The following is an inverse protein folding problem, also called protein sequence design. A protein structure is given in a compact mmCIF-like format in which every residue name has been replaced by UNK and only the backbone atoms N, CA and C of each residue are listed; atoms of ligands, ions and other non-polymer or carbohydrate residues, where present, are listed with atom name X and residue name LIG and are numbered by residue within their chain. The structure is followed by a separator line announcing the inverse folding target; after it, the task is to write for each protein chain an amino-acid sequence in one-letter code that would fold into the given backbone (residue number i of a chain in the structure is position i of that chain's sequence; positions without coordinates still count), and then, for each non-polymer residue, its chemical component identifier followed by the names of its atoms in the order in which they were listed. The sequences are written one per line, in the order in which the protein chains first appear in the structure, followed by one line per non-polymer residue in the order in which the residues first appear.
data_IF_542797542553
#
_entry.id   IF_542797542553
#
_cell.length_a   1.000
_cell.length_b   1.000
_cell.length_c   1.000
_cell.angle_alpha   90.00
_cell.angle_beta   90.00
_cell.angle_gamma   90.00
#
_symmetry.space_group_name_H-M   'P 1'
#
loop_
_entity.id
_entity.type
_entity.pdbx_description
1 polymer ?
#
# COMPACT_ATOMS: atom_id res chain seq x y z
N UNK A 1 55.44 22.77 0.45
CA UNK A 1 54.51 22.45 -0.38
C UNK A 1 53.28 21.24 -0.03
N UNK A 2 52.97 20.80 1.03
CA UNK A 2 52.65 20.25 1.31
C UNK A 2 50.77 20.33 1.54
N UNK A 3 50.92 21.23 1.99
CA UNK A 3 49.21 22.02 2.05
C UNK A 3 48.27 21.94 0.74
N UNK A 4 49.11 22.46 -0.24
CA UNK A 4 48.16 22.67 -1.32
C UNK A 4 47.56 21.36 -1.87
N UNK A 5 48.48 20.11 -1.70
CA UNK A 5 48.14 18.94 -2.68
C UNK A 5 46.83 18.34 -1.87
N UNK A 6 46.39 18.66 -0.63
CA UNK A 6 45.80 17.96 -0.12
C UNK A 6 43.96 18.33 -0.43
N UNK A 7 44.24 19.80 -0.36
CA UNK A 7 42.89 21.05 -0.78
C UNK A 7 42.73 19.78 -2.08
N UNK A 8 43.61 20.33 -3.42
CA UNK A 8 43.17 19.91 -4.52
C UNK A 8 42.53 18.19 -4.50
N UNK A 9 42.97 17.42 -4.14
CA UNK A 9 42.53 15.84 -3.86
C UNK A 9 40.99 16.16 -3.31
N UNK A 10 40.61 17.29 -2.03
CA UNK A 10 39.57 16.83 -1.45
C UNK A 10 38.58 17.93 -2.48
N UNK A 11 38.68 18.29 -3.36
CA UNK A 11 37.79 19.05 -4.14
C UNK A 11 37.37 17.87 -5.72
N UNK A 12 39.16 17.14 -5.99
CA UNK A 12 38.43 16.22 -6.88
C UNK A 12 37.89 15.40 -6.57
N UNK A 13 37.50 14.77 -5.11
CA UNK A 13 36.62 13.77 -4.52
C UNK A 13 35.53 14.62 -4.41
N UNK A 14 35.34 15.53 -3.76
CA UNK A 14 33.45 15.85 -3.70
C UNK A 14 33.02 16.40 -5.50
N UNK A 15 33.75 16.39 -6.43
CA UNK A 15 33.63 16.67 -7.73
C UNK A 15 32.93 15.11 -8.09
N UNK A 16 34.07 14.37 -7.65
CA UNK A 16 33.53 12.87 -8.17
C UNK A 16 32.45 12.41 -7.69
N UNK A 17 32.08 12.62 -6.40
CA UNK A 17 31.23 12.12 -5.42
C UNK A 17 29.64 13.25 -6.26
N UNK A 18 29.96 14.31 -6.52
CA UNK A 18 28.77 15.03 -7.10
C UNK A 18 28.17 14.40 -8.43
N UNK A 19 29.32 13.94 -9.44
CA UNK A 19 28.94 13.39 -10.38
C UNK A 19 28.51 12.18 -10.21
N UNK A 20 28.67 11.37 -9.45
CA UNK A 20 28.13 9.91 -9.22
C UNK A 20 26.62 10.29 -8.54
N UNK A 21 26.23 11.37 -7.91
CA UNK A 21 24.58 11.59 -7.46
C UNK A 21 23.78 11.99 -9.07
N UNK A 22 24.38 13.08 -9.58
CA UNK A 22 23.80 13.23 -10.82
C UNK A 22 23.64 12.39 -12.32
N UNK A 23 24.29 11.42 -11.97
CA UNK A 23 23.80 10.11 -13.00
C UNK A 23 22.60 9.80 -12.70
N UNK A 24 21.99 9.86 -11.79
CA UNK A 24 20.64 8.78 -11.63
C UNK A 24 19.51 9.33 -12.21
N UNK A 25 19.57 9.89 -13.11
CA UNK A 25 18.41 10.64 -14.19
C UNK A 25 17.90 10.06 -15.35
N UNK A 26 19.21 9.27 -15.86
CA UNK A 26 19.20 9.07 -17.54
C UNK A 26 17.98 7.26 -17.50
N UNK A 27 18.01 6.37 -16.29
CA UNK A 27 16.92 5.14 -16.56
C UNK A 27 15.90 5.53 -17.23
N UNK A 28 15.23 7.14 -17.03
CA UNK A 28 14.08 7.01 -17.25
C UNK A 28 14.48 7.29 -19.06
N UNK A 29 15.29 7.25 -19.49
CA UNK A 29 15.85 7.78 -21.20
C UNK A 29 15.65 6.61 -22.24
N UNK A 30 16.11 5.68 -21.03
CA UNK A 30 16.83 4.35 -21.84
C UNK A 30 15.54 3.29 -21.93
N UNK A 31 14.08 3.37 -20.92
CA UNK A 31 13.04 3.07 -21.63
C UNK A 31 11.90 3.50 -22.51
N UNK A 32 12.10 4.81 -22.44
CA UNK A 32 11.51 5.79 -23.78
C UNK A 32 12.09 5.30 -25.01
N UNK A 33 13.14 4.63 -25.59
CA UNK A 33 14.28 5.02 -26.93
C UNK A 33 13.63 3.44 -27.50
N UNK A 34 13.14 2.69 -27.06
CA UNK A 34 12.71 1.34 -27.94
C UNK A 34 12.04 2.02 -29.17
N UNK A 35 12.18 0.99 -30.14
CA UNK A 35 11.15 0.97 -31.08
C UNK A 35 10.05 0.47 -30.80
N UNK A 36 9.55 -0.17 -29.81
CA UNK A 36 8.37 -0.81 -29.28
C UNK A 36 7.46 0.51 -28.70
N UNK A 37 7.82 1.75 -28.71
CA UNK A 37 7.24 2.83 -28.21
C UNK A 37 7.21 2.93 -26.54
N UNK A 38 6.58 3.27 -26.03
CA UNK A 38 6.02 3.15 -24.10
C UNK A 38 4.92 2.92 -24.25
N UNK A 39 5.29 1.51 -23.56
CA UNK A 39 3.87 0.35 -23.22
C UNK A 39 4.05 0.45 -21.75
N UNK A 40 2.56 0.28 -20.94
CA UNK A 40 2.34 0.32 -19.43
C UNK A 40 1.88 -1.24 -19.64
N UNK A 41 2.68 -1.35 -17.89
CA UNK A 41 2.40 -2.88 -17.75
C UNK A 41 1.11 -2.77 -16.97
N UNK A 42 -0.01 -3.47 -17.10
CA UNK A 42 -0.96 -3.90 -17.08
C UNK A 42 -1.35 -3.74 -15.22
N UNK A 43 -0.37 -4.70 -14.81
CA UNK A 43 -0.28 -5.17 -13.55
C UNK A 43 0.37 -4.21 -12.12
N UNK A 44 1.03 -2.99 -13.14
CA UNK A 44 1.21 -1.78 -12.13
C UNK A 44 0.41 -0.43 -12.08
N UNK A 45 0.54 0.08 -10.91
CA UNK A 45 0.24 1.09 -10.98
C UNK A 45 0.76 2.05 -11.50
N UNK A 46 -0.12 3.21 -12.54
CA UNK A 46 0.32 4.45 -13.19
C UNK A 46 0.60 5.54 -11.81
N UNK A 47 1.62 6.46 -12.22
CA UNK A 47 1.88 7.51 -11.10
C UNK A 47 0.84 8.06 -10.56
N UNK A 48 -0.11 8.17 -11.82
CA UNK A 48 -1.28 8.88 -11.71
C UNK A 48 -2.37 8.42 -10.83
N UNK A 49 -2.42 6.88 -11.04
CA UNK A 49 -3.41 6.21 -9.94
C UNK A 49 -2.70 6.16 -8.44
N UNK A 50 -1.34 6.21 -7.90
CA UNK A 50 -0.91 6.66 -6.97
C UNK A 50 -0.83 7.90 -6.76
N UNK A 51 -1.28 8.90 -7.39
CA UNK A 51 -1.34 10.02 -6.28
C UNK A 51 -3.31 10.60 -6.73
N UNK A 52 -3.81 10.08 -7.42
CA UNK A 52 -5.68 9.51 -7.13
C UNK A 52 -5.68 8.95 -5.59
N UNK A 53 -5.07 7.77 -5.35
CA UNK A 53 -5.17 6.94 -4.45
C UNK A 53 -4.90 7.53 -3.05
N UNK A 54 -3.81 8.35 -2.58
CA UNK A 54 -3.77 9.95 -2.14
C UNK A 54 -4.54 10.73 -2.23
N UNK A 55 -5.21 11.19 -2.76
CA UNK A 55 -6.65 11.84 -2.68
C UNK A 55 -7.85 11.06 -2.18
N UNK A 56 -7.92 10.40 -2.41
CA UNK A 56 -8.95 9.26 -1.94
C UNK A 56 -8.97 8.91 -0.69
N UNK A 57 -7.48 8.41 0.01
CA UNK A 57 -7.25 8.34 1.03
C UNK A 57 -7.61 9.27 1.91
N UNK A 58 -7.20 10.42 1.47
CA UNK A 58 -6.99 11.79 2.20
C UNK A 58 -8.66 12.34 2.78
N UNK A 59 -9.00 12.37 1.41
CA UNK A 59 -11.04 12.96 1.16
C UNK A 59 -11.38 12.06 2.39
N UNK A 60 -11.30 10.58 2.33
CA UNK A 60 -12.09 9.81 3.20
C UNK A 60 -11.76 9.95 4.75
N UNK A 61 -10.57 10.19 4.88
CA UNK A 61 -9.84 10.27 6.11
C UNK A 61 -10.48 11.48 6.80
N UNK A 62 -10.52 12.73 6.34
CA UNK A 62 -10.65 13.91 6.64
C UNK A 62 -12.57 13.87 6.56
N UNK A 63 -13.37 13.18 5.60
CA UNK A 63 -14.53 13.52 6.05
C UNK A 63 -15.17 12.80 6.72
N UNK A 64 -14.50 11.56 7.27
CA UNK A 64 -14.86 10.72 8.06
C UNK A 64 -14.88 11.58 9.68
N UNK A 65 -14.04 11.89 9.87
CA UNK A 65 -13.53 13.23 11.25
C UNK A 65 -14.20 14.24 11.45
N UNK A 66 -14.32 14.16 9.77
CA UNK A 66 -15.28 16.37 10.29
C UNK A 66 -16.81 15.47 9.79
N UNK A 67 -17.09 14.40 9.56
CA UNK A 67 -18.81 14.61 8.90
C UNK A 67 -19.23 13.80 10.45
N UNK A 68 -18.63 12.99 10.96
CA UNK A 68 -19.35 11.68 12.35
C UNK A 68 -18.02 11.96 13.17
N UNK A 69 -18.65 12.88 14.64
CA UNK A 69 -17.30 12.90 15.15
C UNK A 69 -17.41 11.83 16.17
N UNK A 70 -17.96 10.71 16.60
CA UNK A 70 -17.39 9.54 16.62
C UNK A 70 -16.28 8.70 16.00
N UNK A 71 -16.49 8.77 14.86
CA UNK A 71 -15.51 8.01 14.09
C UNK A 71 -13.99 8.81 14.16
N UNK A 72 -13.79 10.01 14.66
CA UNK A 72 -12.96 10.75 15.33
C UNK A 72 -11.89 9.79 15.75
N UNK A 73 -12.34 9.15 17.23
CA UNK A 73 -12.03 8.60 17.71
C UNK A 73 -11.94 7.09 17.62
N UNK A 74 -12.47 6.62 16.70
CA UNK A 74 -12.16 5.17 16.43
C UNK A 74 -10.86 4.85 15.33
N UNK A 75 -10.55 3.76 15.58
CA UNK A 75 -8.96 3.42 15.21
C UNK A 75 -9.40 3.16 13.61
N UNK A 76 -9.46 3.87 12.72
CA UNK A 76 -9.67 3.25 11.34
C UNK A 76 -8.64 3.42 10.24
N UNK A 77 -8.19 3.07 9.46
CA UNK A 77 -7.13 2.98 8.75
C UNK A 77 -8.17 2.98 7.61
N UNK A 78 -7.81 4.16 6.50
CA UNK A 78 -8.01 3.80 5.06
C UNK A 78 -6.92 3.90 4.40
N UNK A 79 -7.38 2.62 2.60
CA UNK A 79 -6.55 1.46 2.18
C UNK A 79 -6.68 2.28 0.98
N UNK A 80 -6.32 2.87 -0.33
CA UNK A 80 -6.70 3.27 -1.70
C UNK A 80 -5.85 2.09 -2.31
N UNK A 81 -6.04 1.37 -3.40
CA UNK A 81 -5.46 1.09 -4.37
C UNK A 81 -5.92 1.12 -5.54
N UNK A 82 -5.70 1.64 -6.38
CA UNK A 82 -6.16 1.96 -8.04
C UNK A 82 -7.76 2.03 -8.09
N UNK A 83 -8.09 2.80 -6.66
CA UNK A 83 -9.80 3.16 -6.70
C UNK A 83 -10.51 2.03 -5.58
N UNK A 84 -10.03 1.06 -5.74
CA UNK A 84 -10.09 0.56 -4.67
C UNK A 84 -10.01 0.64 -3.28
N UNK A 85 -11.18 0.81 -2.19
CA UNK A 85 -11.32 1.49 -1.45
C UNK A 85 -11.31 -0.10 -0.03
N UNK A 86 -10.24 0.09 0.96
CA UNK A 86 -10.35 -0.79 2.13
C UNK A 86 -10.49 -0.18 3.44
N UNK A 87 -11.55 -0.11 4.39
CA UNK A 87 -12.16 0.45 5.40
C UNK A 87 -11.33 -0.67 6.70
N UNK A 88 -10.67 -0.72 7.37
CA UNK A 88 -10.19 -1.73 8.24
C UNK A 88 -10.22 -0.88 9.67
N UNK A 89 -10.31 -2.19 10.91
CA UNK A 89 -9.89 -1.19 12.46
C UNK A 89 -11.32 -1.24 13.02
N UNK A 90 -11.45 -0.67 13.81
CA UNK A 90 -12.56 -0.68 14.93
C UNK A 90 -13.31 0.52 15.21
N UNK A 91 -14.67 0.09 15.48
CA UNK A 91 -16.25 1.32 15.70
C UNK A 91 -16.80 0.46 16.73
N UNK A 92 -17.41 1.51 17.22
CA UNK A 92 -18.46 1.65 18.47
C UNK A 92 -19.61 0.52 18.33
N UNK A 93 -20.22 0.36 16.92
CA UNK A 93 -21.55 0.12 16.21
C UNK A 93 -21.91 0.16 15.20
N UNK A 94 -22.48 -0.50 14.91
CA UNK A 94 -22.68 -1.16 13.09
C UNK A 94 -23.40 0.01 12.12
N UNK A 95 -23.95 1.00 13.25
CA UNK A 95 -24.37 2.60 12.59
C UNK A 95 -23.22 2.88 12.41
N UNK A 96 -22.13 3.23 12.62
CA UNK A 96 -21.02 3.58 12.66
C UNK A 96 -20.09 2.93 11.67
N UNK A 97 -20.77 1.93 11.43
CA UNK A 97 -19.86 1.60 10.02
C UNK A 97 -20.55 1.57 9.33
N UNK A 98 -21.97 1.53 8.79
CA UNK A 98 -22.25 1.44 7.93
C UNK A 98 -22.51 3.37 7.72
N UNK A 99 -22.24 3.94 8.34
CA UNK A 99 -22.04 5.46 8.35
C UNK A 99 -20.48 5.63 7.25
N UNK A 100 -19.63 4.66 7.99
CA UNK A 100 -17.94 5.04 7.34
C UNK A 100 -18.21 4.54 5.98
N UNK A 101 -18.88 3.69 5.66
CA UNK A 101 -19.36 3.36 3.90
C UNK A 101 -20.16 4.44 3.46
N UNK A 102 -20.61 5.02 3.93
CA UNK A 102 -21.38 6.03 3.01
C UNK A 102 -20.59 7.35 3.10
N UNK A 103 -19.67 7.64 3.81
CA UNK A 103 -19.15 9.26 3.83
C UNK A 103 -17.75 8.90 2.73
N UNK A 104 -17.28 7.34 2.86
CA UNK A 104 -15.96 6.99 1.83
C UNK A 104 -16.89 6.64 0.26
N UNK A 105 -18.39 6.48 0.19
CA UNK A 105 -18.64 6.28 -1.08
C UNK A 105 -18.81 8.15 -1.07
N UNK A 106 -19.39 8.92 -0.70
CA UNK A 106 -19.78 10.57 -1.02
C UNK A 106 -17.91 11.49 -1.34
N UNK A 107 -17.07 10.70 -0.92
CA UNK A 107 -15.96 11.06 -0.57
C UNK A 107 -15.37 11.89 -2.49
N UNK A 108 -15.32 10.52 -3.32
CA UNK A 108 -14.55 10.59 -4.36
C UNK A 108 -15.27 9.99 -5.69
N UNK A 109 -15.89 10.46 -6.55
CA UNK A 109 -16.43 10.01 -7.92
C UNK A 109 -14.95 8.58 -8.16
N UNK A 110 -13.84 8.89 -8.25
CA UNK A 110 -13.23 7.72 -8.26
C UNK A 110 -12.82 6.27 -7.70
N UNK A 111 -14.22 6.23 -6.57
CA UNK A 111 -13.86 4.58 -5.97
C UNK A 111 -14.32 4.08 -6.55
N UNK A 112 -13.85 2.94 -6.97
CA UNK A 112 -14.53 1.96 -7.98
C UNK A 112 -14.80 0.97 -6.87
N UNK A 113 -14.89 0.54 -5.77
CA UNK A 113 -15.25 -0.39 -4.96
C UNK A 113 -14.85 -0.04 -3.41
N UNK A 114 -16.04 -0.50 -2.59
CA UNK A 114 -15.63 0.11 -1.05
C UNK A 114 -15.95 -1.50 -0.25
N UNK A 115 -14.49 -2.06 0.30
CA UNK A 115 -14.42 -3.09 1.25
C UNK A 115 -14.81 -2.95 2.43
N UNK A 116 -15.50 -2.72 3.40
CA UNK A 116 -15.79 -2.39 4.64
C UNK A 116 -15.64 -3.65 5.79
N UNK A 117 -14.33 -3.76 6.16
CA UNK A 117 -13.84 -4.62 7.04
C UNK A 117 -13.30 -4.20 8.67
N UNK A 118 -14.69 -3.39 8.53
CA UNK A 118 -14.66 -2.71 10.08
C UNK A 118 -15.11 -3.64 11.16
N UNK A 119 -14.47 -3.39 12.14
CA UNK A 119 -15.30 -4.47 13.28
C UNK A 119 -15.74 -3.86 14.50
N UNK A 120 -17.35 -4.31 14.81
CA UNK A 120 -17.92 -3.77 16.24
C UNK A 120 -17.36 -3.95 17.01
N UNK A 121 -16.39 -3.42 17.21
CA UNK A 121 -15.36 -3.97 18.71
C UNK A 121 -14.92 -2.91 19.71
N UNK A 122 -14.09 -3.07 21.05
CA UNK A 122 -13.66 -2.23 21.38
C UNK A 122 -11.94 -2.00 20.89
N UNK A 123 -11.47 -0.53 21.13
CA UNK A 123 -9.93 -0.63 21.15
C UNK A 123 -9.35 -2.14 20.87
N UNK A 124 -8.43 -2.40 19.99
CA UNK A 124 -7.42 -3.24 19.79
C UNK A 124 -6.46 -2.89 20.89
N UNK A 125 -5.94 -4.25 21.83
CA UNK A 125 -4.52 -3.83 22.27
C UNK A 125 -3.15 -3.40 21.78
N UNK A 126 -2.70 -3.21 22.27
CA UNK A 126 -0.76 -2.78 21.99
C UNK A 126 -0.15 -4.15 21.77
N UNK A 127 -0.20 -5.49 22.65
CA UNK A 127 0.19 -6.36 21.80
C UNK A 127 -0.38 -6.81 21.13
N UNK A 128 -1.85 -6.96 20.81
CA UNK A 128 -2.50 -6.92 19.35
C UNK A 128 -2.13 -6.60 17.92
N UNK A 129 -1.88 -5.03 17.82
CA UNK A 129 -0.86 -4.24 17.15
C UNK A 129 0.19 -4.78 16.83
N UNK A 130 1.48 -5.16 17.53
CA UNK A 130 2.39 -5.57 17.50
C UNK A 130 2.74 -7.20 17.00
N UNK A 131 1.70 -8.04 17.13
CA UNK A 131 1.33 -9.41 16.86
C UNK A 131 1.05 -8.54 15.04
N UNK A 132 0.27 -8.08 14.76
CA UNK A 132 0.20 -7.90 13.65
C UNK A 132 1.01 -7.15 12.62
N UNK A 133 1.99 -5.79 12.85
CA UNK A 133 3.10 -6.13 12.24
C UNK A 133 4.02 -7.07 12.40
N UNK A 134 4.26 -8.23 12.65
CA UNK A 134 5.13 -9.25 12.98
C UNK A 134 4.13 -10.21 11.75
N UNK A 135 3.20 -11.02 11.56
CA UNK A 135 1.97 -11.41 11.00
C UNK A 135 2.22 -11.02 9.38
N UNK A 136 2.35 -9.57 9.51
CA UNK A 136 2.49 -9.05 7.94
C UNK A 136 3.66 -9.00 7.32
N UNK A 137 4.79 -8.74 8.33
CA UNK A 137 6.36 -8.94 7.71
C UNK A 137 6.49 -10.61 8.03
N UNK A 138 5.96 -11.42 8.16
CA UNK A 138 6.52 -12.78 8.14
C UNK A 138 5.39 -13.20 6.80
N UNK A 139 4.20 -12.99 6.26
CA UNK A 139 3.45 -12.74 4.94
C UNK A 139 4.23 -12.28 3.89
N UNK A 140 4.32 -10.55 4.12
CA UNK A 140 5.47 -10.58 3.51
C UNK A 140 6.94 -11.29 2.82
N UNK A 141 6.92 -11.39 3.69
CA UNK A 141 8.77 -12.94 3.36
C UNK A 141 8.18 -13.61 2.77
N UNK A 142 7.36 -14.32 2.98
CA UNK A 142 6.73 -15.64 2.22
C UNK A 142 6.61 -15.24 1.02
N UNK A 143 5.75 -14.18 0.95
CA UNK A 143 5.55 -13.80 -0.45
C UNK A 143 6.69 -13.46 -1.16
N UNK A 144 7.66 -12.97 -1.33
CA UNK A 144 8.77 -12.21 -1.72
C UNK A 144 9.90 -13.34 -1.40
N UNK A 145 9.61 -14.84 -0.96
CA UNK A 145 10.81 -15.83 -0.96
C UNK A 145 9.82 -16.57 -2.18
N UNK A 146 8.72 -16.72 -2.50
CA UNK A 146 7.77 -17.41 -3.49
C UNK A 146 7.49 -16.83 -4.97
N UNK A 147 8.44 -17.06 -5.98
CA UNK A 147 8.52 -16.67 -7.40
C UNK A 147 7.26 -16.87 -7.84
N UNK A 148 5.75 -18.13 -7.26
CA UNK A 148 4.73 -18.11 -8.19
C UNK A 148 3.76 -16.55 -7.85
N UNK A 149 4.52 -16.52 -6.67
CA UNK A 149 3.18 -15.34 -6.14
C UNK A 149 4.14 -13.46 -6.60
N UNK A 150 3.46 -12.79 -7.46
CA UNK A 150 3.73 -11.06 -7.49
C UNK A 150 3.76 -10.31 -6.55
N UNK A 151 4.68 -10.60 -5.90
CA UNK A 151 4.60 -9.83 -4.25
C UNK A 151 5.08 -8.30 -4.42
N UNK A 152 5.85 -8.01 -5.64
CA UNK A 152 5.65 -6.72 -5.92
C UNK A 152 4.30 -5.91 -6.24
N UNK A 153 3.57 -6.36 -6.45
CA UNK A 153 2.06 -6.41 -7.37
C UNK A 153 0.79 -6.25 -5.61
N UNK A 154 1.39 -6.73 -5.12
CA UNK A 154 0.64 -7.32 -3.85
C UNK A 154 0.99 -6.59 -2.83
N UNK A 155 -0.21 -5.46 -2.28
CA UNK A 155 -0.25 -5.19 -1.35
C UNK A 155 -0.32 -5.88 0.33
N UNK A 156 0.26 -6.22 1.28
CA UNK A 156 -0.53 -6.97 2.18
C UNK A 156 -0.77 -5.84 3.41
N UNK A 157 -1.63 -5.79 4.02
CA UNK A 157 -2.48 -5.40 5.32
C UNK A 157 -2.65 -6.43 6.26
N UNK A 158 -2.82 -5.96 7.47
CA UNK A 158 -3.07 -6.88 9.22
C UNK A 158 -3.80 -5.93 9.77
N UNK A 159 -4.97 -6.51 10.19
CA UNK A 159 -5.85 -6.10 11.39
C UNK A 159 -6.38 -6.89 12.07
N UNK A 160 -5.70 -6.99 13.31
CA UNK A 160 -6.50 -8.16 14.64
C UNK A 160 -6.16 -9.44 14.16
N UNK A 161 -5.10 -10.06 13.58
CA UNK A 161 -4.90 -11.03 12.80
C UNK A 161 -5.47 -11.53 11.34
N UNK A 162 -6.43 -10.83 10.79
CA UNK A 162 -7.05 -10.36 9.79
C UNK A 162 -5.70 -10.26 8.51
N UNK A 163 -5.77 -11.22 7.41
CA UNK A 163 -4.79 -10.23 6.41
C UNK A 163 -5.76 -9.93 5.20
N UNK A 164 -5.65 -8.78 5.06
CA UNK A 164 -5.86 -7.95 3.62
C UNK A 164 -5.03 -8.07 2.49
N UNK A 165 -5.65 -8.90 1.26
CA UNK A 165 -4.18 -8.37 0.40
C UNK A 165 -4.74 -7.65 -1.02
N UNK A 166 -4.49 -6.64 -1.42
CA UNK A 166 -4.77 -5.71 -2.38
C UNK A 166 -3.47 -5.70 -3.23
N UNK A 167 -4.35 -5.49 -5.10
CA UNK A 167 -3.34 -5.38 -6.14
C UNK A 167 -3.91 -5.72 -7.24
N UNK A 168 -3.09 -5.19 -8.50
CA UNK A 168 -3.79 -5.71 -9.42
C UNK A 168 -2.69 -6.89 -10.06
N UNK A 169 -3.98 -7.75 -10.23
CA UNK A 169 -3.75 -9.18 -10.33
C UNK A 169 -4.41 -9.69 -11.06
N UNK A 170 -3.89 -11.38 -11.46
CA UNK A 170 -4.79 -12.36 -11.93
C UNK A 170 -5.38 -12.87 -10.76
N UNK A 171 -6.41 -13.92 -11.70
CA UNK A 171 -7.15 -14.56 -10.32
C UNK A 171 -6.72 -16.13 -10.12
N UNK A 172 -5.24 -16.03 -10.27
CA UNK A 172 -4.50 -17.77 -10.28
C UNK A 172 -3.13 -16.77 -9.16
N UNK A 173 -3.14 -15.97 -9.44
CA UNK A 173 -1.82 -14.65 -8.74
C UNK A 173 -2.41 -14.37 -6.72
N UNK A 174 -4.09 -13.76 -7.49
CA UNK A 174 -4.67 -13.57 -6.11
C UNK A 174 -5.00 -14.86 -5.20
N UNK A 175 -5.51 -16.07 -5.76
CA UNK A 175 -5.29 -17.49 -5.08
C UNK A 175 -4.15 -17.97 -4.87
N UNK A 176 -3.09 -18.22 -5.72
CA UNK A 176 -1.54 -18.23 -4.62
C UNK A 176 -1.10 -17.29 -4.06
N UNK A 177 -1.60 -15.95 -3.61
CA UNK A 177 -1.15 -15.33 -3.05
C UNK A 177 -1.92 -15.56 -1.62
N UNK A 178 -3.31 -16.29 -1.50
CA UNK A 178 -4.18 -16.37 -0.37
C UNK A 178 -3.83 -16.89 0.31
N UNK A 179 -3.55 -18.34 -0.37
CA UNK A 179 -2.79 -19.79 -0.12
C UNK A 179 -1.61 -19.75 0.46
N UNK A 180 -0.51 -18.52 -0.01
CA UNK A 180 0.42 -18.56 0.74
C UNK A 180 0.05 -17.35 2.20
N UNK A 181 -0.68 -16.62 2.53
CA UNK A 181 -1.08 -15.54 3.27
C UNK A 181 -1.52 -16.78 4.42
N UNK A 182 -2.80 -17.42 4.23
CA UNK A 182 -3.43 -18.47 5.16
C UNK A 182 -3.02 -19.39 5.64
N UNK A 183 -1.30 -19.98 5.28
CA UNK A 183 -0.44 -20.87 6.42
C UNK A 183 0.74 -20.04 7.53
N UNK A 184 0.18 -18.72 7.02
CA UNK A 184 0.71 -18.43 8.69
C UNK A 184 0.69 -18.07 9.51
N UNK A 185 1.46 -18.57 11.15
CA UNK A 185 1.02 -18.35 11.83
C UNK A 185 0.76 -17.37 12.54
N UNK A 186 -0.72 -17.07 12.78
CA UNK A 186 -1.19 -15.77 13.95
C UNK A 186 -2.19 -15.51 12.68
N UNK A 187 -2.22 -15.31 11.30
CA UNK A 187 -3.51 -15.38 11.05
C UNK A 187 -4.64 -15.90 10.92
N UNK A 188 -5.80 -15.07 10.89
CA UNK A 188 -7.20 -15.68 11.18
C UNK A 188 -7.99 -15.97 10.33
N UNK A 189 -7.37 -15.03 9.10
CA UNK A 189 -8.74 -15.15 8.07
C UNK A 189 -7.92 -14.15 7.42
N UNK A 190 -8.04 -14.52 5.70
CA UNK A 190 -7.65 -14.11 4.48
C UNK A 190 -8.58 -13.52 3.54
N UNK A 191 -8.96 -12.03 3.24
CA UNK A 191 -9.47 -11.47 2.38
C UNK A 191 -8.90 -10.75 0.99
N UNK A 192 -9.44 -11.05 0.30
CA UNK A 192 -8.62 -11.17 -1.17
C UNK A 192 -9.73 -9.20 -1.75
N UNK A 193 -8.75 -8.24 -1.65
CA UNK A 193 -9.55 -7.03 -2.04
C UNK A 193 -8.49 -6.77 -3.12
N UNK A 194 -8.45 -7.86 -4.24
CA UNK A 194 -7.91 -7.26 -5.50
C UNK A 194 -9.12 -6.57 -6.29
N UNK A 195 -8.43 -5.96 -7.24
CA UNK A 195 -8.92 -5.88 -8.67
C UNK A 195 -8.25 -6.91 -9.81
N UNK A 196 -9.06 -7.50 -10.27
CA UNK A 196 -8.68 -8.58 -11.08
C UNK A 196 -8.47 -7.96 -12.59
N UNK A 197 -7.06 -8.71 -13.32
CA UNK A 197 -7.08 -8.12 -15.07
C UNK A 197 -8.18 -8.99 -15.52
N UNK A 198 -8.77 -8.37 -16.75
CA UNK A 198 -9.91 -9.46 -17.74
C UNK A 198 -8.98 -9.46 -18.52
#
# INVERSE_FOLDING_TARGET
MISSTTSTVKHIVASALLLAVLGSCTTVLVRTTGAEGITEDPTERTAGAVVEDQSIETKVVVNLKKLEPELKKANIKVISHNGVVLLVGQVASDGLKARATQITSDSSTKIKRIHNELEVAGKISLLARSNDNWVATKVRTLMLANSSVPSGQIRVITENGAVFLMGLVTQADADGAADLARNVSGVTRVVKVFEYLN
#
